data_IF_048191153266
#
_entry.id   IF_048191153266
#
_cell.length_a   1.000
_cell.length_b   1.000
_cell.length_c   1.000
_cell.angle_alpha   90.00
_cell.angle_beta   90.00
_cell.angle_gamma   90.00
#
_symmetry.space_group_name_H-M   'P 1'
#
loop_
_entity.id
_entity.type
_entity.pdbx_description
1 polymer ?
#
# COMPACT_ATOMS: atom_id res chain seq x y z
N UNK A 1 7.66 3.30 -1.21
CA UNK A 1 6.67 2.33 -0.72
C UNK A 1 7.20 1.16 -0.02
N UNK A 2 7.46 1.20 0.56
CA UNK A 2 8.08 -0.19 1.56
C UNK A 2 7.08 -1.67 1.35
N UNK A 3 5.66 -0.85 1.16
CA UNK A 3 4.84 -2.42 1.13
C UNK A 3 4.85 -2.90 -0.59
N UNK A 4 5.48 -2.17 -1.57
CA UNK A 4 5.71 -2.77 -2.83
C UNK A 4 6.40 -4.25 -3.03
N UNK A 5 7.26 -4.12 -1.52
CA UNK A 5 8.42 -5.63 -1.81
C UNK A 5 7.69 -6.36 -1.61
N UNK A 6 6.83 -6.97 -0.70
CA UNK A 6 6.04 -8.39 0.10
C UNK A 6 5.53 -8.66 -1.27
N UNK A 7 4.42 -7.91 -1.96
CA UNK A 7 3.92 -8.48 -2.82
C UNK A 7 4.62 -8.59 -4.02
N UNK A 8 5.53 -8.18 -5.11
CA UNK A 8 6.23 -8.42 -5.81
C UNK A 8 6.93 -9.99 -5.34
N UNK A 9 7.34 -10.33 -4.27
CA UNK A 9 8.24 -11.42 -3.00
C UNK A 9 7.37 -12.47 -3.54
N UNK A 10 6.03 -12.21 -2.84
CA UNK A 10 5.50 -13.63 -3.00
C UNK A 10 4.32 -13.75 -4.09
N UNK A 11 4.16 -12.40 -5.19
CA UNK A 11 3.32 -13.38 -6.63
C UNK A 11 5.40 -13.71 -7.34
N UNK A 12 6.29 -13.44 -7.24
CA UNK A 12 7.96 -14.28 -7.27
C UNK A 12 7.75 -15.66 -6.74
N UNK A 13 7.37 -15.50 -5.86
CA UNK A 13 7.04 -16.96 -5.12
C UNK A 13 6.43 -18.24 -5.87
N UNK A 14 5.26 -17.64 -5.74
CA UNK A 14 4.21 -18.55 -6.82
C UNK A 14 4.85 -18.83 -8.03
N UNK A 15 4.80 -17.56 -9.04
CA UNK A 15 5.97 -17.57 -10.42
C UNK A 15 7.07 -18.82 -9.91
N UNK A 16 7.74 -18.78 -9.82
CA UNK A 16 8.84 -20.03 -9.32
C UNK A 16 8.25 -21.38 -9.12
N UNK A 17 7.30 -21.11 -8.54
CA UNK A 17 6.58 -22.47 -7.97
C UNK A 17 6.65 -23.39 -9.31
N UNK A 18 5.60 -22.33 -9.85
CA UNK A 18 5.26 -22.88 -11.70
C UNK A 18 6.50 -23.35 -12.26
N UNK A 19 7.49 -22.45 -12.29
CA UNK A 19 8.72 -22.74 -13.43
C UNK A 19 8.81 -23.65 -12.69
N UNK A 20 9.00 -24.41 -11.75
CA UNK A 20 9.53 -25.46 -11.01
C UNK A 20 8.79 -26.83 -11.27
N UNK A 21 7.69 -26.47 -11.32
CA UNK A 21 6.76 -27.36 -11.98
C UNK A 21 6.67 -27.64 -13.31
N UNK A 22 7.03 -26.68 -14.53
CA UNK A 22 7.54 -26.59 -15.50
C UNK A 22 8.83 -27.37 -16.16
N UNK A 23 9.81 -27.11 -15.33
CA UNK A 23 11.40 -27.19 -15.64
C UNK A 23 12.10 -28.29 -14.85
N UNK A 24 11.37 -28.60 -13.53
CA UNK A 24 12.13 -29.44 -12.78
C UNK A 24 13.35 -29.13 -11.85
N UNK A 25 13.62 -27.50 -12.46
CA UNK A 25 14.99 -26.96 -11.87
C UNK A 25 14.97 -26.16 -10.65
N UNK A 26 15.74 -27.39 -9.61
CA UNK A 26 15.93 -26.88 -8.60
C UNK A 26 16.14 -25.18 -8.01
N UNK A 27 16.72 -24.74 -9.19
CA UNK A 27 16.92 -23.28 -9.32
C UNK A 27 15.88 -22.38 -8.98
N UNK A 28 14.32 -23.20 -9.57
CA UNK A 28 13.53 -22.03 -9.04
C UNK A 28 12.74 -22.42 -8.06
N UNK A 29 12.90 -23.76 -7.85
CA UNK A 29 12.22 -23.80 -6.48
C UNK A 29 13.17 -23.27 -4.93
N UNK A 30 14.46 -23.23 -4.70
CA UNK A 30 14.88 -22.58 -4.27
C UNK A 30 15.03 -20.77 -4.65
N UNK A 31 14.34 -20.36 -5.83
CA UNK A 31 14.29 -19.04 -5.93
C UNK A 31 12.74 -18.65 -5.06
N UNK A 32 11.82 -19.72 -5.23
CA UNK A 32 10.55 -19.47 -4.66
C UNK A 32 10.61 -19.62 -2.97
N UNK A 33 11.65 -20.50 -2.88
CA UNK A 33 11.71 -20.30 -1.73
C UNK A 33 12.38 -19.01 -0.06
N UNK A 34 13.38 -18.85 -1.20
CA UNK A 34 14.37 -17.75 -0.71
C UNK A 34 13.07 -16.08 -1.11
N UNK A 35 12.80 -16.21 -2.22
CA UNK A 35 11.34 -15.33 -2.38
C UNK A 35 10.18 -15.14 -1.24
N UNK A 36 10.13 -16.35 -1.04
CA UNK A 36 8.57 -16.53 0.30
C UNK A 36 9.08 -15.76 1.78
N UNK A 37 10.57 -16.16 1.57
CA UNK A 37 11.23 -15.72 2.99
C UNK A 37 11.71 -14.58 3.22
N UNK A 38 11.78 -13.86 2.41
CA UNK A 38 12.32 -12.26 2.21
C UNK A 38 11.20 -11.87 1.91
N UNK A 39 10.07 -12.04 1.22
CA UNK A 39 8.75 -11.40 1.73
C UNK A 39 8.11 -11.48 2.70
N UNK A 40 8.12 -12.43 3.47
CA UNK A 40 7.63 -12.37 4.81
C UNK A 40 8.50 -11.28 5.77
N UNK A 41 9.74 -11.12 6.05
CA UNK A 41 10.45 -10.32 6.13
C UNK A 41 10.36 -9.24 6.34
N UNK A 42 10.02 -8.50 4.86
CA UNK A 42 9.72 -7.06 4.25
C UNK A 42 8.29 -6.94 4.32
N UNK A 43 7.17 -7.52 4.74
CA UNK A 43 6.09 -7.75 5.01
C UNK A 43 6.18 -7.35 6.53
N UNK A 44 7.07 -8.21 7.15
CA UNK A 44 7.07 -7.71 9.05
C UNK A 44 7.74 -6.43 9.02
N UNK A 45 8.66 -5.94 8.33
CA UNK A 45 9.33 -4.24 8.15
C UNK A 45 7.95 -3.65 7.79
N UNK A 46 7.44 -3.68 7.02
CA UNK A 46 5.93 -2.89 6.73
C UNK A 46 4.98 -2.43 7.21
N UNK A 47 5.09 -3.80 7.93
CA UNK A 47 3.82 -3.48 9.51
C UNK A 47 3.97 -2.56 10.57
N UNK A 48 5.59 -2.17 10.67
CA UNK A 48 5.53 -1.36 11.49
C UNK A 48 4.99 0.03 11.42
N UNK A 49 5.35 0.71 9.93
CA UNK A 49 4.97 2.11 9.84
C UNK A 49 3.50 2.06 9.42
N UNK A 50 2.94 0.99 9.07
CA UNK A 50 1.43 0.85 9.02
C UNK A 50 0.86 0.49 9.92
N UNK A 51 1.43 -0.26 11.27
CA UNK A 51 0.68 0.17 12.87
C UNK A 51 0.88 1.21 12.88
N UNK A 52 2.21 2.27 12.80
CA UNK A 52 2.24 3.73 13.35
C UNK A 52 1.18 4.71 12.88
N UNK A 53 1.07 4.55 11.31
CA UNK A 53 0.12 5.47 10.71
C UNK A 53 -1.68 4.87 11.19
N UNK A 54 -2.19 3.63 11.88
CA UNK A 54 -3.12 3.02 12.02
C UNK A 54 -3.73 4.01 13.70
N UNK A 55 -2.47 3.91 14.18
CA UNK A 55 -2.70 4.12 15.57
C UNK A 55 -2.79 5.84 16.18
N UNK A 56 -2.06 6.12 14.55
CA UNK A 56 -2.82 7.99 14.42
C UNK A 56 -3.86 8.34 14.04
N UNK A 57 -5.07 7.51 13.99
CA UNK A 57 -5.92 7.54 13.59
C UNK A 57 -6.68 8.16 14.29
N UNK A 58 -8.00 8.76 14.65
CA UNK A 58 -8.57 9.35 15.02
C UNK A 58 -9.99 7.90 15.49
N UNK A 59 -10.17 7.53 16.77
CA UNK A 59 -11.20 6.51 16.84
C UNK A 59 -12.32 6.96 16.49
N UNK A 60 -12.82 5.29 15.99
CA UNK A 60 -14.25 5.76 15.12
C UNK A 60 -14.76 6.02 14.06
N UNK A 61 -13.35 6.40 13.24
CA UNK A 61 -13.73 7.20 11.85
C UNK A 61 -13.52 5.56 10.78
N UNK A 62 -14.41 5.43 9.40
CA UNK A 62 -14.33 4.81 8.50
C UNK A 62 -13.24 4.29 8.17
N UNK A 63 -12.24 5.36 8.54
CA UNK A 63 -10.84 5.08 7.90
C UNK A 63 -10.24 3.78 8.56
N UNK A 64 -10.30 3.95 9.95
CA UNK A 64 -9.87 3.23 10.64
C UNK A 64 -10.13 2.10 10.58
N UNK A 65 -11.61 1.63 10.74
CA UNK A 65 -12.26 -0.08 10.75
C UNK A 65 -11.15 -0.34 9.22
N UNK A 66 -10.98 0.24 8.10
CA UNK A 66 -10.75 -0.16 6.59
C UNK A 66 -9.40 -0.35 7.02
N UNK A 67 -8.52 0.35 7.96
CA UNK A 67 -6.98 0.14 8.13
C UNK A 67 -7.20 -1.19 8.94
N UNK A 68 -7.60 -1.23 9.69
CA UNK A 68 -7.51 -2.47 10.93
C UNK A 68 -7.53 -4.02 9.77
N UNK A 69 -8.95 -3.69 9.06
CA UNK A 69 -9.09 -4.83 8.23
C UNK A 69 -7.90 -5.03 7.17
N UNK A 70 -7.66 -3.77 6.53
CA UNK A 70 -6.29 -4.14 5.54
C UNK A 70 -5.18 -4.81 6.17
N UNK A 71 -4.77 -3.99 7.63
CA UNK A 71 -3.39 -4.54 8.45
C UNK A 71 -3.85 -5.95 9.23
N UNK A 72 -5.21 -6.41 9.50
CA UNK A 72 -5.45 -7.95 9.58
C UNK A 72 -4.90 -8.87 8.55
N UNK A 73 -6.17 -8.53 7.53
CA UNK A 73 -5.55 -9.27 6.32
C UNK A 73 -4.30 -9.36 5.69
N UNK A 74 -3.63 -7.97 5.49
CA UNK A 74 -2.30 -8.24 5.67
C UNK A 74 -1.50 -9.47 6.52
N UNK A 75 -1.63 -8.60 7.48
CA UNK A 75 -0.51 -10.20 8.68
C UNK A 75 -1.04 -11.47 8.27
N UNK A 76 -2.52 -11.70 8.16
CA UNK A 76 -2.95 -13.33 7.87
C UNK A 76 -1.68 -13.83 6.56
N UNK A 77 -2.39 -12.97 5.44
CA UNK A 77 -1.62 -13.25 3.96
C UNK A 77 -0.28 -13.14 4.30
N UNK A 78 0.50 -12.77 5.05
CA UNK A 78 2.23 -12.87 5.45
C UNK A 78 2.08 -13.94 6.66
N UNK A 79 1.45 -14.33 7.16
CA UNK A 79 1.46 -15.67 7.73
C UNK A 79 0.81 -17.21 6.86
N UNK A 80 0.00 -17.11 6.19
CA UNK A 80 -0.16 -18.34 4.62
C UNK A 80 1.21 -18.17 3.98
N UNK A 81 2.12 -17.04 3.68
CA UNK A 81 3.31 -17.20 2.80
C UNK A 81 4.80 -18.07 4.01
N UNK A 82 4.36 -17.37 5.46
CA UNK A 82 5.20 -17.86 6.62
C UNK A 82 5.22 -19.55 6.10
N UNK A 83 3.65 -20.35 6.39
CA UNK A 83 3.39 -21.45 6.67
C UNK A 83 4.31 -22.03 5.00
N UNK A 84 3.86 -21.49 3.84
CA UNK A 84 4.20 -21.84 2.52
C UNK A 84 6.21 -21.70 2.53
N UNK A 85 6.82 -20.76 3.01
CA UNK A 85 8.05 -20.88 3.52
C UNK A 85 8.59 -22.23 4.70
N UNK A 86 7.90 -22.11 5.25
CA UNK A 86 8.10 -23.60 5.94
C UNK A 86 8.26 -24.80 5.71
N UNK A 87 7.45 -25.01 4.51
CA UNK A 87 7.10 -26.04 4.41
C UNK A 87 7.96 -26.77 2.61
N UNK A 88 8.45 -25.26 1.90
CA UNK A 88 9.65 -24.76 1.05
C UNK A 88 10.91 -25.71 2.09
N UNK A 89 11.40 -24.65 3.09
CA UNK A 89 12.28 -24.95 3.90
C UNK A 89 12.55 -26.78 4.01
N UNK A 90 11.14 -27.65 4.97
CA UNK A 90 11.22 -28.52 4.93
C UNK A 90 11.45 -29.64 3.82
N UNK A 91 10.84 -29.21 3.03
CA UNK A 91 10.98 -30.30 1.69
C UNK A 91 12.17 -29.89 0.96
N UNK A 92 12.89 -29.04 1.49
CA UNK A 92 14.53 -29.21 1.37
C UNK A 92 15.35 -29.41 1.65
N UNK A 93 14.86 -29.97 2.88
CA UNK A 93 16.12 -30.83 4.16
C UNK A 93 15.53 -32.24 3.80
N UNK A 94 14.24 -32.25 3.59
CA UNK A 94 13.74 -33.62 3.05
C UNK A 94 14.19 -34.67 1.72
N UNK A 95 14.95 -33.83 1.32
CA UNK A 95 15.19 -34.04 -0.43
C UNK A 95 16.05 -34.89 -0.65
N UNK A 96 15.18 -35.66 -1.61
CA UNK A 96 16.01 -36.92 -2.20
C UNK A 96 16.36 -36.80 -3.29
N UNK A 97 17.46 -37.31 -4.17
CA UNK A 97 17.69 -37.76 -5.60
C UNK A 97 17.16 -38.98 -6.01
N UNK A 98 16.60 -38.78 -7.50
CA UNK A 98 16.20 -39.55 -8.45
C UNK A 98 16.60 -39.56 -9.52
N UNK A 99 17.21 -40.38 -9.65
CA UNK A 99 17.88 -40.70 -11.55
C UNK A 99 19.09 -39.37 -11.64
N UNK A 100 19.47 -38.56 -10.87
CA UNK A 100 20.05 -37.58 -10.50
C UNK A 100 19.65 -36.02 -10.57
N UNK A 101 18.14 -36.54 -10.73
CA UNK A 101 17.35 -34.97 -10.11
C UNK A 101 16.71 -34.75 -9.09
N UNK A 102 16.47 -33.88 -7.93
CA UNK A 102 16.07 -33.28 -7.15
C UNK A 102 14.45 -33.78 -7.02
N UNK A 103 14.45 -34.72 -5.92
CA UNK A 103 12.75 -34.63 -5.91
C UNK A 103 12.21 -33.64 -5.09
N UNK A 104 11.86 -32.91 -5.58
CA UNK A 104 11.09 -31.88 -4.16
C UNK A 104 9.55 -31.61 -4.63
N UNK A 105 8.65 -32.14 -3.29
CA UNK A 105 6.78 -31.92 -3.63
C UNK A 105 6.94 -30.08 -3.78
N UNK A 106 6.45 -29.63 -4.83
CA UNK A 106 5.81 -28.33 -5.02
C UNK A 106 4.63 -28.22 -5.02
N UNK A 107 3.34 -29.56 -4.87
CA UNK A 107 2.50 -29.45 -4.69
C UNK A 107 1.79 -28.73 -3.84
N UNK A 108 2.05 -29.26 -2.74
CA UNK A 108 1.39 -28.49 -1.29
C UNK A 108 1.89 -27.31 -0.79
N UNK A 109 3.63 -26.40 -1.52
CA UNK A 109 3.78 -25.51 -1.27
C UNK A 109 2.65 -24.29 -2.14
N UNK A 110 2.77 -24.88 -3.57
CA UNK A 110 1.95 -24.20 -4.34
C UNK A 110 0.50 -23.83 -3.86
N UNK A 111 -0.28 -24.74 -3.52
CA UNK A 111 -1.46 -24.63 -3.40
C UNK A 111 -1.52 -23.64 -2.02
N UNK A 112 -0.84 -23.31 -0.92
CA UNK A 112 -0.49 -22.43 0.20
C UNK A 112 -0.17 -20.82 -0.74
N UNK A 113 0.55 -20.97 -1.55
CA UNK A 113 0.96 -20.15 -2.31
C UNK A 113 -0.05 -19.77 -3.20
N UNK A 114 -1.05 -20.28 -3.57
CA UNK A 114 -2.18 -19.57 -4.34
C UNK A 114 -3.10 -19.03 -3.89
N UNK A 115 -3.34 -19.38 -2.44
CA UNK A 115 -4.28 -19.54 -1.39
C UNK A 115 -3.92 -17.52 -1.11
N UNK A 116 -2.89 -17.97 -0.87
CA UNK A 116 -1.98 -16.32 -0.47
C UNK A 116 -1.90 -15.39 -1.58
N UNK A 117 -1.60 -15.74 -2.83
CA UNK A 117 -1.84 -15.02 -3.88
C UNK A 117 -3.10 -14.47 -4.24
N UNK A 118 -4.28 -15.15 -3.79
CA UNK A 118 -6.11 -14.69 -3.50
C UNK A 118 -6.06 -13.35 -2.27
N UNK A 119 -5.09 -13.99 -1.18
CA UNK A 119 -5.66 -13.10 0.21
C UNK A 119 -5.12 -11.93 -0.35
N UNK A 120 -3.49 -11.69 -1.15
CA UNK A 120 -2.73 -10.60 -1.20
C UNK A 120 -3.47 -9.96 -2.34
N UNK A 121 -4.19 -10.37 -3.18
CA UNK A 121 -4.87 -9.68 -4.05
C UNK A 121 -6.21 -8.63 -3.35
N UNK A 122 -6.67 -9.37 -2.23
CA UNK A 122 -8.12 -9.08 -1.46
C UNK A 122 -6.93 -7.98 -0.75
N UNK A 123 -6.36 -7.92 0.04
CA UNK A 123 -5.25 -7.02 0.59
C UNK A 123 -4.93 -5.95 -0.36
N UNK A 124 -4.57 -6.30 -1.32
CA UNK A 124 -4.38 -5.43 -2.45
C UNK A 124 -5.31 -3.93 -2.27
N UNK A 125 -6.56 -4.72 -2.83
CA UNK A 125 -7.55 -4.20 -3.28
C UNK A 125 -8.06 -3.39 -1.96
N UNK A 126 -8.17 -3.64 -0.63
CA UNK A 126 -8.56 -2.95 0.48
C UNK A 126 -7.46 -1.61 0.41
N UNK A 127 -5.90 -1.81 0.26
CA UNK A 127 -5.39 -0.73 0.46
C UNK A 127 -5.21 0.39 -0.72
N UNK A 128 -5.86 -0.37 -2.11
CA UNK A 128 -6.53 0.71 -3.00
C UNK A 128 -7.39 1.42 -2.27
N UNK A 129 -8.47 0.97 -1.72
CA UNK A 129 -9.36 1.62 -0.98
C UNK A 129 -9.22 2.92 -0.11
N UNK A 130 -7.83 2.39 0.92
CA UNK A 130 -7.61 3.51 1.83
C UNK A 130 -6.72 4.77 0.91
N UNK A 131 -5.79 4.40 0.26
CA UNK A 131 -5.24 5.36 -0.87
C UNK A 131 -6.72 6.58 -1.80
N UNK A 132 -7.50 5.96 -2.00
CA UNK A 132 -8.51 6.76 -2.90
C UNK A 132 -9.74 7.08 -2.01
N UNK A 133 -10.31 6.85 -1.17
CA UNK A 133 -11.09 7.33 -0.39
C UNK A 133 -10.87 7.86 0.39
N UNK A 134 -9.63 7.62 1.23
CA UNK A 134 -9.28 7.96 3.10
C UNK A 134 -8.60 8.84 2.57
N UNK A 135 -7.94 9.04 1.45
CA UNK A 135 -6.63 9.89 1.44
C UNK A 135 -5.21 9.71 2.34
N UNK A 136 -5.16 8.82 3.11
CA UNK A 136 -3.78 8.09 3.85
C UNK A 136 -2.47 8.22 3.28
N UNK A 137 -1.82 8.68 3.33
CA UNK A 137 -0.39 8.52 2.82
C UNK A 137 -0.18 10.02 2.33
N UNK A 138 -1.39 11.00 1.96
CA UNK A 138 -1.20 12.06 1.02
C UNK A 138 -1.24 13.19 2.01
N UNK A 139 -0.05 13.76 2.02
CA UNK A 139 -0.46 15.05 2.86
C UNK A 139 -0.81 15.89 2.20
N UNK A 140 -1.72 16.96 2.62
CA UNK A 140 -2.55 17.76 1.30
C UNK A 140 -1.59 19.01 1.16
N UNK A 141 -1.10 19.16 0.11
CA UNK A 141 -0.82 20.14 -0.62
C UNK A 141 -1.48 21.81 0.53
N UNK A 142 -0.24 22.31 1.10
CA UNK A 142 -0.61 23.52 1.66
C UNK A 142 -1.33 24.46 1.35
N UNK A 143 -1.39 24.78 0.01
CA UNK A 143 -2.06 25.57 -1.10
C UNK A 143 -3.68 25.40 -0.24
N UNK A 144 -4.34 24.45 0.23
CA UNK A 144 -5.39 24.72 0.76
C UNK A 144 -5.82 25.34 2.04
N UNK A 145 -5.08 25.43 2.97
CA UNK A 145 -5.24 25.70 3.84
C UNK A 145 -5.20 28.07 3.51
N UNK A 146 -5.09 27.99 2.42
CA UNK A 146 -5.25 29.54 1.96
C UNK A 146 -6.83 29.46 1.60
N UNK A 147 -7.73 29.29 2.27
CA UNK A 147 -8.98 30.03 1.87
C UNK A 147 -8.74 31.78 1.53
N UNK A 148 -9.20 31.96 0.70
CA UNK A 148 -9.03 33.48 0.20
C UNK A 148 -9.58 34.13 1.83
N UNK A 149 -8.91 34.51 2.77
CA UNK A 149 -9.57 35.47 3.26
C UNK A 149 -10.35 36.45 2.99
N UNK A 150 -11.94 36.62 2.75
CA UNK A 150 -12.17 37.48 2.20
C UNK A 150 -12.44 38.55 3.39
N UNK A 151 -10.56 39.21 3.08
CA UNK A 151 -10.97 40.36 3.33
C UNK A 151 -12.22 41.18 2.30
N UNK A 152 -12.66 42.22 3.03
CA UNK A 152 -13.25 43.22 1.76
C UNK A 152 -12.11 43.99 1.13
N UNK A 153 -12.04 43.40 0.34
CA UNK A 153 -10.29 43.81 -0.43
C UNK A 153 -10.40 45.34 -0.87
N UNK A 154 -9.23 45.84 -0.74
CA UNK A 154 -8.72 47.02 -0.79
C UNK A 154 -9.52 47.71 -2.57
N UNK A 155 -10.20 46.37 -3.37
CA UNK A 155 -10.50 46.81 -4.39
C UNK A 155 -11.73 47.53 -4.48
N UNK A 156 -12.60 47.11 -3.42
CA UNK A 156 -14.21 47.80 -3.08
C UNK A 156 -13.72 49.33 -2.99
N UNK A 157 -12.42 49.33 -1.93
CA UNK A 157 -12.19 50.63 -0.98
C UNK A 157 -11.85 51.64 -1.96
N UNK A 158 -10.89 51.04 -3.24
CA UNK A 158 -10.16 51.64 -4.12
C UNK A 158 -11.42 52.26 -5.32
N UNK A 159 -12.77 51.58 -5.46
CA UNK A 159 -13.56 52.07 -6.20
C UNK A 159 -14.57 52.92 -5.44
N UNK A 160 -14.72 52.55 -4.21
CA UNK A 160 -15.48 53.91 -3.89
C UNK A 160 -14.39 55.10 -3.68
N UNK A 161 -12.77 55.54 -3.53
CA UNK A 161 -12.48 56.17 -3.54
C UNK A 161 -12.55 57.01 -4.47
N UNK A 162 -12.48 56.39 -5.81
CA UNK A 162 -12.60 56.88 -7.72
C UNK A 162 -14.45 57.31 -7.54
N UNK A 163 -15.08 57.05 -7.30
CA UNK A 163 -16.78 57.42 -7.52
C UNK A 163 -16.72 58.65 -6.37
N UNK A 164 -16.21 59.26 -6.11
CA UNK A 164 -16.92 60.26 -5.39
C UNK A 164 -17.21 61.57 -6.42
N UNK A 165 -18.12 61.81 -6.15
CA UNK A 165 -19.13 62.49 -7.08
C UNK A 165 -18.20 64.14 -6.58
N UNK A 166 -17.64 64.48 -7.88
CA UNK A 166 -17.44 65.97 -8.06
C UNK A 166 -18.41 66.72 -7.82
N UNK A 167 -18.35 67.39 -6.34
CA UNK A 167 -19.52 68.58 -5.97
C UNK A 167 -18.63 69.81 -6.61
N UNK A 168 -19.22 70.10 -7.90
CA UNK A 168 -19.44 71.42 -8.82
C UNK A 168 -19.78 72.33 -7.82
N UNK A 169 -19.17 72.86 -6.33
CA UNK A 169 -20.10 73.87 -5.26
C UNK A 169 -18.65 75.08 -5.99
N UNK A 170 -19.45 76.21 -6.74
CA UNK A 170 -19.37 77.20 -6.21
C UNK A 170 -18.40 77.78 -7.69
N UNK A 171 -19.52 78.22 -8.63
CA UNK A 171 -18.48 79.99 -9.12
C UNK A 171 -20.31 80.75 -8.53
N UNK A 172 -19.48 81.61 -7.86
CA UNK A 172 -19.29 83.16 -7.73
C UNK A 172 -20.58 83.55 -8.37
N UNK A 173 -22.02 84.15 -7.91
CA UNK A 173 -21.58 86.14 -7.37
C UNK A 173 -21.09 86.26 -8.88
N UNK A 174 -22.07 86.92 -9.13
CA UNK A 174 -22.13 88.63 -9.88
C UNK A 174 -23.59 88.93 -9.93
#
# INVERSE_FOLDING_TARGET
MVVAFPIALYTATVVALLAYIGTTDSFFYRGAMVASMSGVVMALLAAVPGAIDLLSLPRGSRARSTGIKHGSLAVLTTGIFAACAAVLYRNWGDRVLVDGQLQLDATLPLAIGVVGLIALVIVGALGWTLVQTHHIGIKPSRLQDVAPRQTPDAYDAFVASTQRPHTTENYARH
#
